data_IF_847677430303
#
_entry.id   IF_847677430303
#
_cell.length_a   1.000
_cell.length_b   1.000
_cell.length_c   1.000
_cell.angle_alpha   90.00
_cell.angle_beta   90.00
_cell.angle_gamma   90.00
#
_symmetry.space_group_name_H-M   'P 1'
#
loop_
_entity.id
_entity.type
_entity.pdbx_description
1 polymer ?
#
# COMPACT_ATOMS: atom_id res chain seq x y z
N UNK A 1 -46.28 -7.92 11.37
CA UNK A 1 -45.82 -9.01 11.36
C UNK A 1 -45.02 -9.68 10.88
N UNK A 2 -44.14 -10.16 11.95
CA UNK A 2 -42.79 -11.46 11.62
C UNK A 2 -43.12 -12.43 10.37
N UNK A 3 -44.38 -12.74 10.69
CA UNK A 3 -45.29 -13.78 9.72
C UNK A 3 -45.51 -12.80 7.97
N UNK A 4 -45.38 -11.86 8.16
CA UNK A 4 -45.94 -11.24 6.54
C UNK A 4 -44.45 -11.01 5.60
N UNK A 5 -43.38 -10.74 6.22
CA UNK A 5 -41.81 -10.67 5.57
C UNK A 5 -41.76 -11.78 5.24
N UNK A 6 -42.08 -13.07 6.10
CA UNK A 6 -41.55 -14.47 5.87
C UNK A 6 -42.32 -15.01 4.85
N UNK A 7 -43.67 -14.52 4.48
CA UNK A 7 -44.30 -14.72 3.14
C UNK A 7 -44.07 -14.03 2.00
N UNK A 8 -43.45 -12.92 2.14
CA UNK A 8 -43.13 -12.11 0.59
C UNK A 8 -41.75 -12.55 0.73
N UNK A 9 -40.76 -13.21 1.19
CA UNK A 9 -39.56 -13.84 0.97
C UNK A 9 -39.70 -15.00 0.12
N UNK A 10 -40.87 -15.48 -0.02
CA UNK A 10 -41.04 -16.79 -0.30
C UNK A 10 -41.96 -17.15 -1.34
N UNK A 11 -42.35 -15.79 -1.99
CA UNK A 11 -43.05 -15.78 -3.29
C UNK A 11 -42.14 -14.43 -4.06
N UNK A 12 -41.11 -14.21 -3.96
CA UNK A 12 -40.32 -13.76 -4.65
C UNK A 12 -39.82 -14.54 -6.44
N UNK A 13 -40.11 -13.75 -7.29
CA UNK A 13 -40.09 -15.14 -8.69
C UNK A 13 -38.39 -15.21 -8.52
N UNK A 14 -38.21 -15.62 -9.16
CA UNK A 14 -36.43 -16.28 -9.60
C UNK A 14 -35.97 -15.13 -10.27
N UNK A 15 -36.71 -14.46 -11.06
CA UNK A 15 -36.11 -13.17 -11.82
C UNK A 15 -36.54 -11.90 -10.68
N UNK A 16 -37.05 -11.45 -9.56
CA UNK A 16 -36.89 -10.58 -8.99
C UNK A 16 -35.44 -10.82 -7.84
N UNK A 17 -34.97 -11.79 -7.79
CA UNK A 17 -34.11 -11.73 -6.67
C UNK A 17 -32.71 -12.06 -7.66
N UNK A 18 -32.57 -12.54 -9.26
CA UNK A 18 -31.48 -12.55 -10.11
C UNK A 18 -31.40 -10.44 -10.37
N UNK A 19 -32.11 -9.46 -10.33
CA UNK A 19 -32.31 -8.89 -10.31
C UNK A 19 -31.81 -7.51 -9.48
N UNK A 20 -32.12 -7.65 -7.62
CA UNK A 20 -31.75 -7.86 -6.65
C UNK A 20 -29.86 -7.94 -6.73
N UNK A 21 -29.53 -8.83 -7.11
CA UNK A 21 -28.30 -9.14 -6.90
C UNK A 21 -27.29 -8.78 -8.30
N UNK A 22 -28.03 -8.98 -9.23
CA UNK A 22 -27.22 -7.74 -10.85
C UNK A 22 -27.19 -6.44 -10.58
N UNK A 23 -28.36 -5.54 -9.30
CA UNK A 23 -28.61 -4.05 -8.81
C UNK A 23 -27.39 -4.56 -7.59
N UNK A 24 -26.93 -5.47 -6.98
CA UNK A 24 -26.50 -5.21 -5.71
C UNK A 24 -24.46 -5.20 -6.69
N UNK A 25 -24.63 -6.27 -7.55
CA UNK A 25 -23.50 -6.05 -7.63
C UNK A 25 -23.17 -4.79 -8.95
N UNK A 26 -23.61 -4.28 -9.68
CA UNK A 26 -24.02 -3.09 -10.10
C UNK A 26 -23.02 -2.15 -9.60
N UNK A 27 -23.99 -1.57 -8.46
CA UNK A 27 -23.48 -0.34 -6.96
C UNK A 27 -22.22 -1.26 -6.63
N UNK A 28 -22.36 -2.14 -6.70
CA UNK A 28 -21.11 -1.89 -5.79
C UNK A 28 -19.80 -2.22 -6.88
N UNK A 29 -19.61 -2.26 -8.12
CA UNK A 29 -19.39 -2.30 -9.26
C UNK A 29 -18.74 -0.67 -9.86
N UNK A 30 -19.92 0.36 -9.66
CA UNK A 30 -19.91 1.62 -9.51
C UNK A 30 -19.13 2.03 -8.31
N UNK A 31 -19.42 1.66 -7.05
CA UNK A 31 -19.01 2.26 -6.12
C UNK A 31 -17.15 2.29 -6.31
N UNK A 32 -16.85 0.99 -6.64
CA UNK A 32 -15.41 0.54 -7.18
C UNK A 32 -14.65 1.60 -8.13
N UNK A 33 -15.60 2.14 -9.18
CA UNK A 33 -15.04 2.76 -10.57
C UNK A 33 -14.93 3.77 -9.75
N UNK A 34 -15.57 4.21 -9.10
CA UNK A 34 -15.79 6.01 -8.51
C UNK A 34 -14.95 6.21 -7.43
N UNK A 35 -14.60 5.18 -6.55
CA UNK A 35 -13.20 5.25 -5.36
C UNK A 35 -12.18 5.20 -6.04
N UNK A 36 -12.08 3.91 -7.58
CA UNK A 36 -10.57 3.87 -8.09
C UNK A 36 -10.21 4.99 -8.87
N UNK A 37 -11.06 6.03 -9.18
CA UNK A 37 -11.28 7.06 -10.13
C UNK A 37 -10.95 8.70 -9.24
N UNK A 38 -11.38 8.29 -8.26
CA UNK A 38 -11.40 9.75 -7.07
C UNK A 38 -10.02 9.11 -6.54
N UNK A 39 -9.48 8.17 -6.44
CA UNK A 39 -7.83 8.08 -5.54
C UNK A 39 -6.75 8.48 -6.72
N UNK A 40 -7.16 8.13 -8.28
CA UNK A 40 -6.32 8.73 -8.97
C UNK A 40 -6.19 10.13 -9.54
N UNK A 41 -7.41 10.58 -9.49
CA UNK A 41 -7.78 11.90 -9.97
C UNK A 41 -7.15 12.72 -8.57
N UNK A 42 -7.79 12.07 -7.56
CA UNK A 42 -7.08 12.53 -5.86
C UNK A 42 -5.13 12.71 -5.59
N UNK A 43 -5.08 11.44 -6.43
CA UNK A 43 -3.51 11.44 -6.08
C UNK A 43 -2.60 12.83 -7.54
N UNK A 44 -3.73 12.93 -8.52
CA UNK A 44 -2.90 13.16 -9.54
C UNK A 44 -2.82 15.15 -9.42
N UNK A 45 -4.12 15.35 -8.66
CA UNK A 45 -4.65 16.55 -8.15
C UNK A 45 -3.87 17.00 -7.21
N UNK A 46 -3.53 16.35 -6.49
CA UNK A 46 -2.29 16.91 -5.04
C UNK A 46 -0.96 17.09 -5.77
N UNK A 47 -0.78 16.21 -6.36
CA UNK A 47 0.71 16.46 -7.28
C UNK A 47 0.60 17.65 -8.16
N UNK A 48 -0.44 18.30 -8.70
CA UNK A 48 -0.81 19.69 -9.52
C UNK A 48 -0.34 20.50 -8.37
N UNK A 49 -1.36 20.46 -7.04
CA UNK A 49 -1.63 21.45 -6.06
C UNK A 49 -0.10 21.54 -5.16
N UNK A 50 0.19 20.53 -4.48
CA UNK A 50 1.55 20.50 -3.67
C UNK A 50 2.80 20.13 -4.26
N UNK A 51 2.66 19.76 -5.68
CA UNK A 51 4.34 19.42 -6.78
C UNK A 51 4.69 18.07 -6.09
N UNK A 52 5.98 18.43 -5.81
CA UNK A 52 6.84 17.13 -5.24
C UNK A 52 7.01 17.06 -3.79
N UNK A 53 6.19 18.19 -2.63
CA UNK A 53 5.99 18.07 -1.87
C UNK A 53 4.12 17.35 -1.50
N UNK A 54 3.97 17.16 -2.37
CA UNK A 54 2.46 15.94 -1.97
C UNK A 54 3.30 14.98 -1.77
N UNK A 55 4.56 14.32 -2.39
CA UNK A 55 5.06 12.92 -2.19
C UNK A 55 5.64 13.14 -0.96
N UNK A 56 5.59 14.28 -0.19
CA UNK A 56 6.43 13.76 1.18
C UNK A 56 5.63 14.10 2.13
N UNK A 57 4.10 14.48 1.75
CA UNK A 57 2.99 14.39 3.29
C UNK A 57 2.20 12.76 2.62
N UNK A 58 2.15 12.72 1.67
CA UNK A 58 1.27 11.33 0.93
C UNK A 58 2.33 9.92 1.14
N UNK A 59 3.63 10.00 0.94
CA UNK A 59 4.22 8.75 1.21
C UNK A 59 4.16 8.16 2.37
N UNK A 60 4.57 9.12 3.73
CA UNK A 60 4.60 8.84 5.01
C UNK A 60 3.15 8.26 5.58
N UNK A 61 2.34 8.58 5.06
CA UNK A 61 0.77 8.57 5.40
C UNK A 61 0.56 7.40 4.76
N UNK A 62 0.79 6.94 3.58
CA UNK A 62 0.06 5.77 2.75
C UNK A 62 1.33 4.56 3.28
N UNK A 63 2.70 5.02 3.69
CA UNK A 63 3.13 3.82 5.01
C UNK A 63 2.84 4.00 6.15
N UNK A 64 2.16 4.54 6.72
CA UNK A 64 1.31 4.45 8.03
C UNK A 64 0.29 3.58 7.93
N UNK A 65 -0.25 3.98 6.67
CA UNK A 65 -1.42 3.45 6.70
C UNK A 65 -1.15 1.23 6.50
N UNK A 66 -0.05 1.32 5.61
CA UNK A 66 -0.19 0.00 4.92
C UNK A 66 0.87 -0.82 6.26
N UNK A 67 1.59 0.01 7.21
CA UNK A 67 2.05 -0.67 8.52
C UNK A 67 0.82 -1.09 9.48
N UNK A 68 -0.30 -0.18 9.19
CA UNK A 68 -1.37 0.19 10.16
C UNK A 68 -2.34 -1.46 9.71
N UNK A 69 -2.54 -1.63 8.51
CA UNK A 69 -2.71 -2.95 8.00
C UNK A 69 -2.51 -4.11 8.20
N UNK A 70 -1.32 -4.33 8.06
CA UNK A 70 -0.23 -5.71 8.32
C UNK A 70 0.00 -5.98 9.85
N UNK A 71 0.21 -4.82 10.56
CA UNK A 71 0.16 -5.22 12.21
C UNK A 71 -1.24 -5.18 12.08
N UNK A 72 -1.84 -4.82 12.56
CA UNK A 72 -3.48 -5.52 12.52
C UNK A 72 -3.54 -7.03 12.53
N UNK A 73 -3.18 -6.93 10.76
CA UNK A 73 -3.70 -8.58 10.40
C UNK A 73 -2.86 -9.45 11.16
N UNK A 74 -1.55 -9.26 11.27
CA UNK A 74 -0.66 -9.92 12.18
C UNK A 74 -1.07 -10.02 14.03
N UNK A 75 -2.14 -9.38 14.28
CA UNK A 75 -2.59 -9.66 15.85
C UNK A 75 -3.68 -10.56 15.81
N UNK A 76 -3.40 -11.65 16.47
CA UNK A 76 -3.93 -12.86 16.62
C UNK A 76 -4.73 -12.73 17.62
N UNK A 77 -5.78 -13.16 17.07
CA UNK A 77 -7.24 -13.22 17.73
C UNK A 77 -7.31 -13.83 19.12
N UNK A 78 -6.37 -14.74 19.56
CA UNK A 78 -5.94 -15.02 20.70
C UNK A 78 -5.35 -13.86 21.45
N UNK A 79 -4.13 -13.72 21.05
CA UNK A 79 -3.95 -12.64 21.97
C UNK A 79 -4.45 -11.35 22.39
N UNK A 80 -5.70 -10.98 21.10
CA UNK A 80 -6.51 -10.05 21.36
C UNK A 80 -7.27 -9.54 22.64
N UNK A 81 -7.73 -10.94 23.26
CA UNK A 81 -8.80 -11.63 23.97
C UNK A 81 -7.97 -11.50 25.17
N UNK A 82 -6.23 -11.51 25.34
CA UNK A 82 -5.57 -11.19 26.64
C UNK A 82 -5.06 -10.16 27.24
N UNK A 83 -5.07 -8.95 26.41
CA UNK A 83 -3.94 -7.69 26.11
C UNK A 83 -4.76 -6.48 25.52
N UNK A 84 -6.15 -6.49 25.53
CA UNK A 84 -6.60 -5.26 25.05
C UNK A 84 -6.43 -3.50 24.71
N UNK A 85 -5.47 -3.59 26.01
CA UNK A 85 -5.14 -2.11 26.21
C UNK A 85 -3.83 -1.98 25.73
N UNK A 86 -3.03 -2.69 25.00
CA UNK A 86 -1.87 -2.54 24.45
C UNK A 86 -1.97 -2.49 22.80
N UNK A 87 -3.24 -3.02 22.04
CA UNK A 87 -3.60 -2.72 20.47
C UNK A 87 -3.94 -1.04 20.32
N UNK A 88 -2.24 -0.87 19.56
CA UNK A 88 -2.55 0.56 19.31
C UNK A 88 -1.00 1.16 19.72
N UNK A 89 -0.48 0.95 20.39
CA UNK A 89 0.61 1.27 21.09
C UNK A 89 2.08 0.71 19.84
N UNK A 90 2.28 -0.02 19.27
CA UNK A 90 3.28 -0.16 18.22
C UNK A 90 3.36 0.43 17.14
N UNK A 91 2.05 1.55 17.27
CA UNK A 91 1.90 2.31 15.70
C UNK A 91 3.00 3.81 15.95
N UNK A 92 3.25 3.80 17.04
CA UNK A 92 4.10 5.29 17.45
C UNK A 92 5.44 4.89 16.96
N UNK A 93 6.30 3.61 16.95
CA UNK A 93 7.48 3.39 16.38
C UNK A 93 7.45 3.61 15.06
N UNK A 94 5.93 3.34 14.01
CA UNK A 94 6.42 3.50 12.89
C UNK A 94 6.57 4.63 12.22
N UNK A 95 5.65 5.98 12.39
CA UNK A 95 5.50 7.12 12.46
C UNK A 95 6.85 7.61 12.59
N UNK A 96 7.75 7.55 13.55
CA UNK A 96 9.04 8.29 13.88
C UNK A 96 10.11 7.94 12.67
N UNK A 97 10.24 6.22 12.56
CA UNK A 97 10.95 6.17 11.69
C UNK A 97 10.74 6.50 10.40
N UNK A 98 9.81 6.41 10.15
CA UNK A 98 9.15 6.75 8.45
C UNK A 98 9.65 8.56 8.16
N UNK A 99 9.60 8.78 9.48
CA UNK A 99 9.63 10.25 8.97
C UNK A 99 10.80 10.54 8.74
N UNK A 100 11.89 10.20 9.80
CA UNK A 100 13.29 10.06 9.53
C UNK A 100 14.00 9.73 8.15
N UNK A 101 13.42 8.63 7.87
CA UNK A 101 14.39 8.08 6.60
C UNK A 101 13.69 9.38 5.42
N UNK A 102 12.42 9.29 5.03
CA UNK A 102 12.17 10.11 4.11
C UNK A 102 11.87 11.77 4.46
N UNK A 103 12.60 12.05 5.57
CA UNK A 103 12.87 13.46 5.87
C UNK A 103 14.55 13.51 5.00
N UNK A 104 15.32 12.53 5.46
CA UNK A 104 16.84 12.92 4.30
C UNK A 104 16.50 12.57 2.86
N UNK A 105 15.81 11.61 2.61
CA UNK A 105 15.26 11.60 0.70
C UNK A 105 14.25 13.20 0.27
N UNK A 106 13.62 13.71 1.54
CA UNK A 106 13.22 15.30 1.11
C UNK A 106 14.64 16.31 0.79
N UNK A 107 15.17 16.34 1.99
CA UNK A 107 15.90 17.26 2.01
C UNK A 107 16.81 17.04 0.55
N UNK A 108 17.36 15.54 0.45
CA UNK A 108 18.37 15.47 -0.75
C UNK A 108 17.63 15.76 -1.98
N UNK A 109 16.52 15.88 -1.98
CA UNK A 109 15.67 16.66 -3.29
C UNK A 109 15.76 17.83 -3.95
N UNK A 110 15.72 18.56 -2.44
CA UNK A 110 16.06 19.76 -2.03
C UNK A 110 17.39 20.79 -2.64
N UNK A 111 17.99 19.73 -2.39
CA UNK A 111 19.32 20.42 -2.40
C UNK A 111 19.91 21.30 -1.18
N UNK A 112 19.19 20.75 -0.25
CA UNK A 112 19.02 21.75 0.87
C UNK A 112 20.02 20.96 2.36
N UNK A 113 20.85 21.52 2.44
CA UNK A 113 21.37 20.88 3.82
C UNK A 113 20.33 20.76 4.82
N UNK A 114 20.31 19.45 5.27
CA UNK A 114 19.12 18.89 6.12
C UNK A 114 19.33 20.06 7.41
N UNK A 115 18.82 20.76 8.16
CA UNK A 115 18.73 21.39 9.25
C UNK A 115 18.83 20.51 10.43
N UNK A 116 20.09 20.83 11.27
CA UNK A 116 19.85 19.84 12.52
C UNK A 116 19.17 19.35 13.31
N UNK A 117 17.81 20.48 13.21
CA UNK A 117 16.98 20.32 13.72
C UNK A 117 15.65 18.93 13.30
N UNK A 118 15.89 18.45 12.16
CA UNK A 118 15.15 17.17 12.05
C UNK A 118 16.19 16.22 12.02
N UNK A 119 17.70 16.16 12.01
CA UNK A 119 18.07 14.90 13.33
C UNK A 119 17.49 14.99 14.43
N UNK A 120 17.61 15.88 15.28
CA UNK A 120 17.51 16.15 16.19
C UNK A 120 15.69 15.94 16.71
N UNK A 121 14.56 16.09 15.47
CA UNK A 121 13.19 16.04 15.65
C UNK A 121 13.05 13.95 15.52
N UNK A 122 13.81 13.48 14.13
CA UNK A 122 13.73 12.30 14.49
C UNK A 122 14.74 11.25 15.50
N UNK A 123 15.59 12.26 15.80
CA UNK A 123 16.05 11.31 17.33
C UNK A 123 15.37 11.39 17.83
N UNK A 124 14.54 12.42 18.70
CA UNK A 124 13.52 12.46 19.77
C UNK A 124 12.09 11.47 19.34
N UNK A 125 11.80 11.31 17.90
CA UNK A 125 11.67 10.54 17.76
C UNK A 125 11.42 9.18 17.48
N UNK A 126 13.13 8.91 17.34
CA UNK A 126 13.37 7.40 17.36
C UNK A 126 13.39 6.55 19.00
N UNK A 127 13.78 8.19 19.84
CA UNK A 127 14.00 7.88 21.12
C UNK A 127 12.45 7.34 21.52
N UNK A 128 11.74 8.14 21.55
CA UNK A 128 10.40 7.93 21.96
C UNK A 128 9.67 6.30 21.69
N UNK A 129 9.87 6.17 19.75
CA UNK A 129 9.74 4.54 19.59
C UNK A 129 10.69 3.46 20.54
N UNK A 130 11.42 3.87 20.65
CA UNK A 130 12.72 2.68 21.89
C UNK A 130 11.73 2.94 23.32
N UNK A 131 11.48 4.41 24.13
CA UNK A 131 11.02 4.15 25.36
C UNK A 131 9.54 3.12 25.17
N UNK A 132 8.68 3.48 24.14
CA UNK A 132 7.42 2.69 24.27
C UNK A 132 7.19 1.32 23.58
N UNK A 133 8.38 0.74 22.93
CA UNK A 133 9.37 -0.61 23.40
C UNK A 133 9.41 -1.44 24.22
N UNK A 134 10.19 -0.18 25.72
CA UNK A 134 10.17 -0.66 26.46
C UNK A 134 9.72 -1.03 27.25
N UNK A 135 8.63 0.02 27.62
CA UNK A 135 7.66 -0.25 28.35
C UNK A 135 6.31 -1.40 27.81
N UNK A 136 6.27 -1.74 26.21
CA UNK A 136 5.97 -2.70 25.88
C UNK A 136 6.23 -4.04 26.30
N UNK A 137 7.71 -3.68 26.30
CA UNK A 137 8.21 -5.32 27.39
C UNK A 137 8.61 -5.32 28.74
N UNK A 138 7.71 -4.24 29.44
CA UNK A 138 7.64 -4.02 30.85
C UNK A 138 6.53 -4.76 31.56
N UNK A 139 4.80 -5.14 29.92
CA UNK A 139 3.94 -5.44 30.45
C UNK A 139 3.24 -6.41 30.02
N UNK A 140 4.36 -7.32 29.46
CA UNK A 140 3.52 -8.93 29.18
C UNK A 140 4.43 -9.57 29.49
N UNK A 141 3.89 -11.22 29.69
CA UNK A 141 4.91 -12.38 30.13
C UNK A 141 5.59 -12.74 29.19
N UNK A 142 5.69 -12.56 27.66
CA UNK A 142 6.00 -14.00 26.77
C UNK A 142 7.07 -13.00 25.79
N UNK A 143 8.12 -13.74 26.05
CA UNK A 143 9.83 -13.07 24.98
C UNK A 143 8.96 -13.30 23.50
N UNK A 144 8.72 -14.39 22.93
CA UNK A 144 8.72 -14.73 21.73
C UNK A 144 7.99 -13.86 21.10
N UNK A 145 6.41 -13.80 21.42
CA UNK A 145 5.71 -12.47 21.05
C UNK A 145 6.55 -11.32 20.78
N UNK A 146 7.04 -10.85 21.88
CA UNK A 146 7.80 -9.33 21.66
C UNK A 146 8.77 -9.75 20.44
N UNK A 147 9.36 -10.44 20.69
CA UNK A 147 10.63 -10.91 19.71
C UNK A 147 10.06 -10.79 18.09
N UNK A 148 8.84 -11.58 18.24
CA UNK A 148 8.10 -11.62 16.57
C UNK A 148 7.81 -10.31 16.09
N UNK A 149 6.79 -9.34 16.68
CA UNK A 149 6.69 -8.53 17.10
C UNK A 149 7.47 -7.09 16.50
N UNK A 150 8.80 -7.34 16.58
CA UNK A 150 9.60 -6.44 16.84
C UNK A 150 10.58 -6.74 15.28
N UNK A 151 10.62 -8.10 15.20
CA UNK A 151 11.30 -8.38 14.07
C UNK A 151 10.25 -8.38 12.91
N UNK A 152 8.65 -8.53 13.18
CA UNK A 152 7.80 -7.28 11.72
C UNK A 152 7.98 -6.70 11.71
N UNK A 153 8.14 -5.45 12.80
CA UNK A 153 8.09 -4.06 13.10
C UNK A 153 9.46 -3.80 12.11
N UNK A 154 11.02 -4.47 11.72
CA UNK A 154 12.12 -3.79 11.28
C UNK A 154 11.58 -4.26 9.99
N UNK A 155 11.09 -5.79 9.88
CA UNK A 155 11.07 -5.77 8.35
C UNK A 155 9.84 -5.07 7.69
N UNK A 156 8.73 -4.58 8.18
CA UNK A 156 7.74 -3.77 7.67
C UNK A 156 8.78 -2.27 7.45
N UNK A 157 9.46 -1.81 8.34
CA UNK A 157 10.18 -0.78 8.11
C UNK A 157 10.92 -0.62 7.05
N UNK A 158 11.91 -1.89 6.85
CA UNK A 158 12.98 -2.07 5.68
C UNK A 158 11.66 -2.38 4.21
N UNK A 159 10.64 -3.23 4.35
CA UNK A 159 10.06 -3.29 2.89
C UNK A 159 9.56 -2.10 2.75
N UNK A 160 8.68 -1.22 3.63
CA UNK A 160 8.03 0.14 3.60
C UNK A 160 8.85 0.84 2.90
N UNK A 161 9.55 1.64 3.92
CA UNK A 161 10.55 2.86 3.89
C UNK A 161 11.48 2.86 2.69
N UNK A 162 12.23 1.87 2.50
CA UNK A 162 13.55 1.94 1.67
C UNK A 162 12.63 2.32 -0.31
N UNK A 163 11.52 1.33 -0.31
CA UNK A 163 10.85 1.91 -1.77
C UNK A 163 10.14 3.17 -1.90
N UNK A 164 9.61 3.69 -0.70
CA UNK A 164 8.72 4.82 -0.29
C UNK A 164 9.87 6.00 -0.81
N UNK A 165 11.17 6.10 0.56
CA UNK A 165 12.24 7.01 0.37
C UNK A 165 13.16 6.85 -0.90
N UNK A 166 13.15 6.14 -2.00
CA UNK A 166 13.61 5.80 -3.31
C UNK A 166 12.56 6.66 -4.12
N UNK A 167 11.29 6.49 -4.17
CA UNK A 167 10.67 7.12 -5.01
C UNK A 167 10.41 8.53 -4.74
N UNK A 168 10.46 8.77 -3.46
CA UNK A 168 11.03 10.44 -3.08
C UNK A 168 11.91 10.87 -4.13
N UNK A 169 13.19 10.25 -3.80
CA UNK A 169 14.94 10.25 -4.39
C UNK A 169 14.32 10.17 -6.15
N UNK A 170 13.57 9.50 -6.48
CA UNK A 170 13.66 9.69 -7.49
C UNK A 170 13.19 10.84 -8.21
N UNK A 171 12.07 11.58 -7.47
CA UNK A 171 10.88 12.83 -7.71
C UNK A 171 11.86 13.72 -8.41
N UNK A 172 13.61 13.86 -7.36
CA UNK A 172 14.05 14.86 -7.78
C UNK A 172 14.57 14.91 -9.55
N UNK A 173 14.57 13.80 -10.08
CA UNK A 173 14.66 13.91 -11.98
C UNK A 173 13.10 13.99 -12.52
N UNK A 174 12.47 14.43 -11.85
CA UNK A 174 10.82 14.82 -12.27
C UNK A 174 9.93 13.19 -11.66
N UNK A 175 8.51 14.06 -11.60
CA UNK A 175 7.36 13.02 -11.28
C UNK A 175 7.23 11.75 -12.21
N UNK A 176 7.63 12.23 -12.88
CA UNK A 176 7.99 11.11 -14.52
C UNK A 176 8.33 9.71 -14.06
N UNK A 177 9.59 10.19 -12.76
CA UNK A 177 10.68 8.85 -12.48
C UNK A 177 9.75 7.87 -11.13
N UNK A 178 8.36 8.74 -10.63
CA UNK A 178 7.84 8.29 -9.69
C UNK A 178 6.56 7.28 -10.43
N UNK A 179 6.03 7.74 -11.31
CA UNK A 179 4.72 7.43 -12.13
C UNK A 179 4.95 6.29 -12.50
N UNK A 180 6.13 6.34 -13.59
CA UNK A 180 6.34 5.48 -14.38
C UNK A 180 6.78 3.94 -13.66
N UNK A 181 7.42 3.72 -12.49
CA UNK A 181 7.27 2.44 -11.51
C UNK A 181 6.37 1.95 -11.44
N UNK A 182 5.26 2.90 -10.71
CA UNK A 182 4.11 2.63 -10.03
C UNK A 182 3.13 2.17 -11.43
N UNK A 183 2.97 3.14 -12.79
CA UNK A 183 2.69 2.44 -13.92
C UNK A 183 2.79 0.87 -14.44
N UNK A 184 4.27 1.10 -14.20
CA UNK A 184 4.96 -0.86 -14.70
C UNK A 184 4.06 -1.46 -13.71
N UNK A 185 4.07 -1.38 -11.96
CA UNK A 185 3.73 -2.59 -11.15
C UNK A 185 2.07 -2.63 -11.67
N UNK A 186 1.38 -1.51 -11.81
CA UNK A 186 0.00 -1.70 -11.80
C UNK A 186 -0.50 -2.65 -13.33
N UNK A 187 0.05 -2.50 -13.99
CA UNK A 187 0.17 -3.00 -15.93
C UNK A 187 0.55 -4.27 -15.22
N UNK A 188 1.20 -4.38 -14.95
CA UNK A 188 2.04 -6.04 -14.54
C UNK A 188 1.08 -6.86 -13.64
N UNK A 189 0.21 -5.96 -12.53
CA UNK A 189 -0.77 -6.92 -12.03
C UNK A 189 -2.19 -7.41 -12.72
N UNK A 190 -2.21 -5.84 -13.40
CA UNK A 190 -3.82 -6.00 -14.35
C UNK A 190 -3.01 -7.38 -15.41
N UNK A 191 -2.34 -7.48 -16.12
CA UNK A 191 -1.44 -8.28 -17.10
C UNK A 191 -1.51 -10.11 -16.84
N UNK A 192 -1.30 -10.05 -15.01
CA UNK A 192 -0.80 -11.17 -14.45
C UNK A 192 -2.69 -11.87 -14.42
N UNK A 193 -3.58 -11.14 -13.96
CA UNK A 193 -4.87 -11.21 -13.65
C UNK A 193 -5.34 -11.81 -15.44
N UNK A 194 -5.11 -11.41 -16.08
CA UNK A 194 -5.32 -11.64 -17.56
C UNK A 194 -4.65 -13.11 -18.09
N UNK A 195 -3.36 -13.22 -17.51
CA UNK A 195 -2.48 -14.24 -17.95
C UNK A 195 -2.97 -15.86 -17.35
N UNK A 196 -3.15 -15.49 -16.08
CA UNK A 196 -3.72 -16.37 -15.46
C UNK A 196 -5.13 -16.87 -15.64
N UNK A 197 -6.06 -16.26 -15.61
CA UNK A 197 -7.33 -16.32 -15.88
C UNK A 197 -7.11 -17.18 -18.20
N UNK A 198 -6.30 -17.17 -19.20
CA UNK A 198 -5.88 -17.05 -20.14
C UNK A 198 -5.12 -18.60 -20.29
N UNK A 199 -4.22 -18.45 -19.36
CA UNK A 199 -2.78 -19.20 -19.58
C UNK A 199 -2.61 -20.33 -18.18
N UNK A 200 -3.11 -20.03 -17.55
CA UNK A 200 -3.17 -20.42 -15.73
C UNK A 200 -3.03 -21.74 -15.49
N UNK A 201 -2.16 -22.92 -15.81
CA UNK A 201 -2.07 -24.21 -15.82
C UNK A 201 -1.29 -24.59 -14.43
N UNK A 202 -0.16 -23.68 -14.28
CA UNK A 202 0.98 -24.02 -13.21
C UNK A 202 0.93 -23.35 -12.01
N UNK A 203 0.74 -23.33 -10.88
CA UNK A 203 0.79 -22.18 -9.74
C UNK A 203 2.71 -21.61 -9.93
N UNK A 204 2.34 -20.51 -9.22
CA UNK A 204 3.61 -19.83 -9.24
C UNK A 204 4.76 -19.87 -7.84
N UNK A 205 3.81 -20.49 -6.69
CA UNK A 205 4.71 -20.85 -5.49
C UNK A 205 3.20 -21.67 -4.88
N UNK A 206 3.82 -22.36 -3.57
CA UNK A 206 2.95 -22.88 -3.29
C UNK A 206 2.32 -22.24 -2.27
N UNK A 207 2.90 -20.68 -1.65
CA UNK A 207 2.33 -19.59 -0.76
C UNK A 207 1.36 -19.21 -1.37
N UNK A 208 1.14 -19.19 -2.90
CA UNK A 208 0.30 -17.97 -4.32
C UNK A 208 -0.28 -19.19 -4.78
N UNK A 209 -1.52 -19.88 -4.50
CA UNK A 209 -2.24 -20.96 -5.28
C UNK A 209 -2.75 -20.19 -6.82
N UNK A 210 -3.22 -19.30 -6.36
CA UNK A 210 -3.89 -18.17 -7.07
C UNK A 210 -3.42 -17.66 -8.52
N UNK A 211 -1.81 -17.49 -8.03
CA UNK A 211 -1.17 -16.72 -9.32
C UNK A 211 -0.14 -18.27 -10.26
N UNK A 212 -0.24 -17.82 -10.96
CA UNK A 212 0.09 -18.64 -12.52
C UNK A 212 1.36 -18.28 -12.94
N UNK A 213 2.40 -19.57 -12.97
CA UNK A 213 3.92 -18.87 -13.93
C UNK A 213 3.60 -18.06 -14.99
N UNK A 214 2.51 -19.23 -15.71
CA UNK A 214 2.27 -18.52 -17.68
C UNK A 214 1.71 -17.11 -17.26
N UNK A 215 0.87 -16.97 -16.22
CA UNK A 215 0.17 -15.56 -16.27
C UNK A 215 1.65 -14.70 -15.62
N UNK A 216 2.72 -15.23 -14.65
CA UNK A 216 3.59 -14.25 -14.55
C UNK A 216 4.75 -13.58 -16.13
N UNK A 217 4.81 -14.76 -16.66
CA UNK A 217 5.73 -14.51 -17.87
C UNK A 217 4.70 -13.62 -18.64
N UNK A 218 3.35 -13.42 -19.10
CA UNK A 218 2.70 -12.83 -20.11
C UNK A 218 2.65 -11.42 -19.42
N UNK A 219 2.39 -11.25 -17.80
CA UNK A 219 2.86 -9.69 -17.33
C UNK A 219 4.19 -9.44 -17.76
N UNK A 220 5.46 -10.03 -17.20
CA UNK A 220 6.63 -9.50 -17.88
C UNK A 220 6.91 -9.03 -18.71
N UNK A 221 6.48 -9.97 -20.55
CA UNK A 221 6.88 -9.26 -21.75
C UNK A 221 5.86 -8.42 -21.55
N UNK A 222 3.93 -8.16 -21.12
CA UNK A 222 3.52 -7.19 -21.29
C UNK A 222 4.02 -5.43 -20.91
N UNK A 223 5.03 -5.86 -19.73
CA UNK A 223 5.42 -4.62 -18.76
C UNK A 223 7.09 -4.30 -20.15
N UNK A 224 7.48 -5.40 -20.52
CA UNK A 224 8.49 -5.00 -21.21
C UNK A 224 8.53 -4.26 -22.79
N UNK A 225 6.92 -4.49 -23.42
CA UNK A 225 6.68 -4.10 -24.35
C UNK A 225 5.99 -2.75 -24.15
N UNK A 226 5.53 -2.29 -22.63
CA UNK A 226 5.02 -0.87 -22.32
C UNK A 226 6.12 -0.25 -21.93
N UNK A 227 7.01 -1.01 -21.55
CA UNK A 227 8.56 -0.12 -21.51
C UNK A 227 8.99 0.96 -22.68
N UNK A 228 9.35 -0.45 -23.50
CA UNK A 228 9.87 0.02 -24.75
C UNK A 228 8.85 1.34 -25.74
N UNK A 229 7.90 0.76 -26.11
CA UNK A 229 6.74 2.02 -26.16
C UNK A 229 6.85 3.04 -25.43
N UNK A 230 7.19 3.00 -24.46
CA UNK A 230 6.96 4.50 -23.75
C UNK A 230 8.06 5.41 -23.73
N UNK A 231 9.57 4.22 -23.91
CA UNK A 231 10.81 4.89 -24.28
C UNK A 231 10.53 5.60 -25.58
N UNK A 232 9.97 5.08 -26.59
CA UNK A 232 9.82 5.32 -28.08
C UNK A 232 9.25 6.73 -28.30
N UNK A 233 7.86 6.82 -26.74
CA UNK A 233 7.20 8.01 -26.89
C UNK A 233 8.13 8.55 -26.48
N UNK A 234 8.64 8.92 -25.16
CA UNK A 234 9.72 10.22 -25.14
C UNK A 234 10.70 10.50 -26.08
N UNK A 235 11.50 9.20 -26.51
CA UNK A 235 12.37 9.71 -27.62
C UNK A 235 12.33 10.77 -28.43
N UNK A 236 10.45 10.47 -29.13
CA UNK A 236 9.85 11.30 -30.02
C UNK A 236 9.21 12.53 -29.78
N UNK A 237 9.92 13.06 -28.57
CA UNK A 237 9.07 14.36 -28.25
C UNK A 237 10.26 15.06 -28.07
N UNK A 238 10.63 16.16 -29.15
CA UNK A 238 11.38 17.30 -29.17
C UNK A 238 12.23 17.94 -28.14
N UNK A 239 11.74 18.47 -27.21
CA UNK A 239 11.98 18.34 -25.43
C UNK A 239 12.92 17.83 -25.06
N UNK A 240 12.98 16.57 -25.05
CA UNK A 240 13.81 15.64 -24.64
C UNK A 240 15.22 15.26 -25.53
N UNK A 241 15.47 15.77 -26.50
CA UNK A 241 16.62 15.67 -27.26
C UNK A 241 17.24 17.10 -27.32
#
# INVERSE_FOLDING_TARGET
SVAGLAYARRHRSSADILADILQQKFRRARDLVVSALGLVFGFLLLLRLLGRQALAILTPMLQAAIEHEVMVAASDTTIKRLQPRLEGQHWLLFIPAATFCNSRAMYAVRNEEVPRYYDLAAATMASIGILVTLRQWQASTSLRYHVGRFILAIALQILSTLPASAGIACSRYGLFWVAMPALTVAVHEAAQKVGDRFFGATPLSRLWPSLSFEGYIFASITTLLLAYGLAQGIASWKWIQ
#
